data_IF_180091169934
#
_entry.id   IF_180091169934
#
_cell.length_a   1.000
_cell.length_b   1.000
_cell.length_c   1.000
_cell.angle_alpha   90.00
_cell.angle_beta   90.00
_cell.angle_gamma   90.00
#
_symmetry.space_group_name_H-M   'P 1'
#
loop_
_entity.id
_entity.type
_entity.pdbx_description
1 polymer ?
#
# COMPACT_ATOMS: atom_id res chain seq x y z
N UNK A 1 5.62 11.98 -9.91
CA UNK A 1 4.86 12.34 -8.39
C UNK A 1 4.74 13.67 -8.19
N UNK A 2 3.48 13.71 -7.33
CA UNK A 2 3.33 15.22 -7.33
C UNK A 2 4.37 15.66 -6.62
N UNK A 3 4.33 17.33 -7.04
CA UNK A 3 5.75 17.65 -6.61
C UNK A 3 6.47 18.45 -5.44
N UNK A 4 5.44 18.40 -4.36
CA UNK A 4 5.40 18.50 -2.79
C UNK A 4 4.90 17.11 -1.98
N UNK A 5 4.86 15.62 -3.00
CA UNK A 5 4.01 14.45 -2.49
C UNK A 5 2.73 14.38 -2.25
N UNK A 6 2.25 13.02 -2.24
CA UNK A 6 1.19 12.76 -2.72
C UNK A 6 0.29 13.38 -0.93
N UNK A 7 0.68 13.43 0.53
CA UNK A 7 0.58 13.80 1.66
C UNK A 7 -0.06 15.45 1.46
N UNK A 8 0.80 16.52 0.80
CA UNK A 8 0.22 17.71 0.18
C UNK A 8 -0.45 17.99 -0.80
N UNK A 9 -0.84 16.63 -1.91
CA UNK A 9 -2.41 16.53 -2.15
C UNK A 9 -3.28 16.30 -1.99
N UNK A 10 -3.57 15.34 -1.30
CA UNK A 10 -4.67 15.00 0.10
C UNK A 10 -5.00 16.00 0.90
N UNK A 11 -3.68 17.02 1.88
CA UNK A 11 -4.08 17.71 2.39
C UNK A 11 -5.08 18.77 1.93
N UNK A 12 -4.78 19.19 0.62
CA UNK A 12 -5.68 20.17 -0.09
C UNK A 12 -6.69 19.75 -0.93
N UNK A 13 -6.81 18.52 -1.07
CA UNK A 13 -8.31 18.14 -1.37
C UNK A 13 -9.29 17.97 -0.54
N UNK A 14 -8.89 18.19 1.31
CA UNK A 14 -9.57 17.94 2.33
C UNK A 14 -9.94 19.32 2.87
N UNK A 15 -9.20 20.34 2.69
CA UNK A 15 -9.17 21.40 3.27
C UNK A 15 -10.43 22.57 2.86
N UNK A 16 -11.64 22.06 3.42
CA UNK A 16 -12.62 22.77 3.16
C UNK A 16 -13.34 22.55 4.37
N UNK A 17 -14.31 23.52 4.55
CA UNK A 17 -15.02 23.93 5.82
C UNK A 17 -16.27 23.00 6.23
N UNK A 18 -16.35 22.31 5.01
CA UNK A 18 -17.57 21.46 5.42
C UNK A 18 -16.89 19.75 5.58
N UNK A 19 -15.78 19.69 5.36
CA UNK A 19 -15.08 18.07 5.47
C UNK A 19 -14.45 18.14 6.95
N UNK A 20 -14.86 17.14 8.31
CA UNK A 20 -14.48 17.13 9.29
C UNK A 20 -13.40 15.48 9.00
N UNK A 21 -12.12 15.32 9.31
CA UNK A 21 -11.40 14.20 9.10
C UNK A 21 -10.97 13.88 10.28
N UNK A 22 -11.27 12.49 10.61
CA UNK A 22 -10.92 12.00 11.76
C UNK A 22 -10.21 10.50 11.27
N UNK A 23 -8.89 10.98 12.22
CA UNK A 23 -7.35 9.76 11.89
C UNK A 23 -7.81 8.93 12.98
N UNK A 24 -6.74 7.13 13.13
CA UNK A 24 -6.78 6.38 13.84
C UNK A 24 -8.25 6.21 14.99
N UNK A 25 -9.35 6.37 13.89
CA UNK A 25 -11.05 6.05 14.16
C UNK A 25 -11.07 4.66 13.05
N UNK A 26 -11.97 3.92 13.89
CA UNK A 26 -12.41 2.67 13.40
C UNK A 26 -13.86 2.69 13.18
N UNK A 27 -14.24 2.77 11.54
CA UNK A 27 -15.56 2.99 11.29
C UNK A 27 -16.43 1.88 12.03
N UNK A 28 -16.52 1.13 12.57
CA UNK A 28 -17.26 0.25 12.75
C UNK A 28 -17.83 0.18 14.36
N UNK A 29 -16.58 0.98 14.72
CA UNK A 29 -16.40 1.16 16.23
C UNK A 29 -17.49 2.72 16.34
N UNK A 30 -17.66 3.77 15.74
CA UNK A 30 -18.54 4.67 15.33
C UNK A 30 -19.25 4.78 14.45
N UNK A 31 -19.68 3.70 13.51
CA UNK A 31 -21.10 3.81 13.04
C UNK A 31 -22.17 4.10 13.34
N UNK A 32 -22.53 3.50 14.71
CA UNK A 32 -23.58 3.83 15.37
C UNK A 32 -23.87 5.29 16.19
N UNK A 33 -22.60 6.25 16.16
CA UNK A 33 -22.58 7.65 16.85
C UNK A 33 -22.82 8.88 15.12
N UNK A 34 -22.79 7.97 14.14
CA UNK A 34 -22.78 9.14 12.54
C UNK A 34 -24.12 8.99 12.40
N UNK A 35 -24.68 10.18 12.48
CA UNK A 35 -25.97 10.55 12.10
C UNK A 35 -25.84 10.66 10.51
N UNK A 36 -25.39 10.13 9.89
CA UNK A 36 -25.18 10.25 8.03
C UNK A 36 -26.19 9.72 7.63
N UNK A 37 -26.96 10.37 6.27
CA UNK A 37 -27.79 10.45 5.49
C UNK A 37 -27.39 9.19 4.41
N UNK A 38 -26.12 9.41 4.09
CA UNK A 38 -25.12 8.29 3.11
C UNK A 38 -23.41 7.82 3.62
N UNK A 39 -23.51 7.11 3.53
CA UNK A 39 -22.44 5.99 3.64
C UNK A 39 -21.69 6.04 2.40
N UNK A 40 -20.36 6.18 2.77
CA UNK A 40 -20.02 5.62 1.34
C UNK A 40 -18.11 4.87 2.03
N UNK A 41 -18.19 3.49 1.74
CA UNK A 41 -17.31 2.90 2.21
C UNK A 41 -16.23 1.94 1.41
N UNK A 42 -15.19 2.66 1.68
CA UNK A 42 -14.35 2.05 0.44
C UNK A 42 -13.11 1.10 1.09
N UNK A 43 -13.81 1.18 2.64
CA UNK A 43 -12.69 -0.65 3.14
C UNK A 43 -13.05 -2.32 2.67
N UNK A 44 -12.60 -3.06 3.26
CA UNK A 44 -12.68 -4.15 2.58
C UNK A 44 -14.53 -4.91 2.87
N UNK A 45 -14.93 -5.60 1.55
CA UNK A 45 -15.96 -5.59 1.79
C UNK A 45 -16.49 -7.02 2.55
N UNK A 46 -15.59 -8.23 2.22
CA UNK A 46 -15.97 -8.87 3.27
C UNK A 46 -16.01 -8.74 5.33
N UNK A 47 -14.86 -7.63 5.42
CA UNK A 47 -15.02 -7.33 6.51
C UNK A 47 -16.46 -6.48 7.11
N UNK A 48 -17.30 -5.91 6.15
CA UNK A 48 -18.44 -4.91 6.57
C UNK A 48 -19.09 -5.48 6.66
N UNK A 49 -19.23 -6.81 5.98
CA UNK A 49 -20.35 -7.92 6.49
C UNK A 49 -19.81 -9.46 7.37
N UNK A 50 -18.87 -8.81 8.30
CA UNK A 50 -18.23 -9.52 9.31
C UNK A 50 -18.01 -11.08 8.88
N UNK A 51 -17.73 -11.18 7.56
CA UNK A 51 -16.58 -12.38 7.40
C UNK A 51 -17.38 -13.26 6.91
N UNK A 52 -18.91 -13.06 7.09
CA UNK A 52 -20.25 -13.93 7.08
C UNK A 52 -20.02 -15.33 5.53
N UNK A 53 -19.50 -14.72 4.48
CA UNK A 53 -19.50 -15.58 3.41
C UNK A 53 -17.63 -16.05 3.51
N UNK A 54 -17.11 -15.80 4.33
CA UNK A 54 -15.64 -16.28 4.57
C UNK A 54 -14.68 -14.83 3.99
N UNK A 55 -13.38 -15.03 4.44
CA UNK A 55 -12.53 -13.66 3.94
C UNK A 55 -12.34 -13.82 2.23
N UNK A 56 -12.42 -12.63 1.26
CA UNK A 56 -11.61 -12.52 0.85
C UNK A 56 -10.28 -13.00 0.36
N UNK A 57 -9.38 -13.23 -0.54
CA UNK A 57 -8.08 -13.89 -0.97
C UNK A 57 -7.43 -12.26 -1.34
N UNK A 58 -6.70 -11.65 -0.36
CA UNK A 58 -5.86 -10.71 -0.75
C UNK A 58 -4.24 -11.05 -0.72
N UNK A 59 -3.50 -10.86 -1.41
CA UNK A 59 -1.97 -10.58 -1.17
C UNK A 59 -1.72 -9.00 -0.85
N UNK A 60 -0.70 -9.64 0.59
CA UNK A 60 -0.24 -8.52 1.26
C UNK A 60 1.08 -8.23 0.92
N UNK A 61 2.00 -7.10 1.62
CA UNK A 61 3.36 -6.61 0.78
C UNK A 61 3.91 -6.39 2.33
N UNK A 62 5.15 -6.71 2.48
CA UNK A 62 6.04 -6.28 4.11
C UNK A 62 6.91 -5.21 3.06
N UNK A 63 7.15 -4.13 3.77
CA UNK A 63 8.14 -3.48 2.97
C UNK A 63 9.25 -3.48 4.42
N UNK A 64 10.62 -3.57 3.74
CA UNK A 64 11.74 -2.92 4.55
C UNK A 64 12.26 -2.46 3.83
N UNK A 65 12.43 -0.50 4.42
CA UNK A 65 12.86 0.78 4.64
C UNK A 65 14.24 0.48 5.04
N UNK A 66 15.23 1.15 4.25
CA UNK A 66 16.25 0.88 4.09
C UNK A 66 17.25 2.57 4.23
N UNK A 67 17.86 3.27 4.28
CA UNK A 67 18.51 4.53 4.69
C UNK A 67 19.88 3.81 4.47
N UNK A 68 20.42 4.40 3.17
CA UNK A 68 22.06 4.42 2.92
C UNK A 68 22.67 5.97 2.97
N UNK A 69 23.28 6.20 3.94
CA UNK A 69 23.80 7.53 4.11
C UNK A 69 25.09 7.18 3.41
N UNK A 70 25.38 8.54 2.11
CA UNK A 70 26.69 8.58 1.69
C UNK A 70 26.36 7.90 0.87
N UNK A 71 25.31 7.46 0.00
CA UNK A 71 25.41 7.03 -1.20
C UNK A 71 24.17 7.47 -2.07
N UNK A 72 24.77 8.26 -3.43
CA UNK A 72 24.21 9.21 -3.83
C UNK A 72 22.92 8.45 -4.60
N UNK A 73 23.31 7.57 -5.09
CA UNK A 73 22.54 6.35 -6.05
C UNK A 73 22.77 5.05 -5.73
N UNK A 74 21.46 4.19 -5.44
CA UNK A 74 22.06 3.11 -4.86
C UNK A 74 21.55 1.66 -6.58
N UNK A 75 20.59 2.78 -7.20
CA UNK A 75 20.29 1.63 -8.69
C UNK A 75 20.49 2.69 -9.59
N UNK A 76 19.78 2.37 -11.14
CA UNK A 76 19.94 3.14 -12.53
C UNK A 76 18.77 3.54 -12.57
N UNK A 77 18.01 3.47 -12.00
CA UNK A 77 16.37 3.42 -12.19
C UNK A 77 15.56 3.55 -11.07
N UNK A 78 14.74 3.85 -10.93
CA UNK A 78 13.44 4.39 -9.60
C UNK A 78 13.20 2.82 -9.00
N UNK A 79 13.00 1.97 -9.87
CA UNK A 79 12.50 0.58 -9.12
C UNK A 79 13.37 -0.75 -10.51
N UNK A 80 13.83 -1.67 -9.97
CA UNK A 80 14.40 -2.74 -10.59
C UNK A 80 13.54 -3.72 -9.92
N UNK A 81 13.17 -5.02 -10.87
CA UNK A 81 12.31 -6.17 -10.61
C UNK A 81 13.65 -7.98 -10.74
N UNK A 82 13.25 -8.55 -9.37
CA UNK A 82 14.29 -9.20 -9.07
C UNK A 82 13.37 -10.84 -9.05
N UNK A 83 12.92 -11.35 -10.19
CA UNK A 83 12.06 -12.57 -10.91
C UNK A 83 12.60 -13.76 -9.67
N UNK A 84 13.70 -14.08 -9.81
CA UNK A 84 14.02 -15.20 -9.30
C UNK A 84 15.37 -15.77 -8.34
N UNK A 85 15.74 -13.94 -8.17
CA UNK A 85 17.62 -14.48 -7.88
C UNK A 85 17.05 -14.08 -5.86
N UNK A 86 15.79 -13.71 -5.46
CA UNK A 86 15.36 -12.99 -3.99
C UNK A 86 14.05 -13.12 -3.62
N UNK A 87 14.37 -12.72 -2.53
CA UNK A 87 12.47 -13.48 -1.41
C UNK A 87 11.63 -12.11 -2.06
N UNK A 88 12.68 -11.24 -2.23
CA UNK A 88 11.90 -9.86 -2.14
C UNK A 88 11.50 -9.65 -3.78
N UNK A 89 10.67 -8.76 -4.16
CA UNK A 89 10.01 -9.18 -5.72
C UNK A 89 10.73 -7.75 -6.43
N UNK A 90 11.20 -6.73 -5.81
CA UNK A 90 11.68 -5.51 -6.05
C UNK A 90 12.28 -4.74 -5.19
N UNK A 91 12.93 -3.70 -5.84
CA UNK A 91 13.77 -2.50 -4.89
C UNK A 91 13.35 -1.51 -5.43
N UNK A 92 12.84 -0.12 -5.02
CA UNK A 92 12.38 0.80 -5.22
C UNK A 92 13.16 1.91 -4.62
N UNK A 93 14.14 3.40 -5.47
CA UNK A 93 14.75 3.88 -4.48
C UNK A 93 13.97 5.43 -5.04
N UNK A 94 13.54 5.92 -3.53
CA UNK A 94 12.74 6.51 -3.76
C UNK A 94 12.93 8.22 -4.69
N UNK A 95 14.75 8.53 -4.33
CA UNK A 95 15.18 9.38 -4.89
C UNK A 95 14.80 9.84 -7.05
N UNK A 96 14.81 8.88 -6.99
CA UNK A 96 14.41 8.63 -8.70
C UNK A 96 13.06 9.20 -9.23
N UNK A 97 12.00 8.66 -8.30
CA UNK A 97 11.04 9.01 -8.17
C UNK A 97 10.27 11.02 -7.55
N UNK A 98 11.15 11.29 -6.56
CA UNK A 98 10.87 12.14 -6.00
C UNK A 98 11.77 13.58 -6.69
N UNK A 99 12.57 13.21 -7.63
CA UNK A 99 13.56 14.29 -7.37
C UNK A 99 14.06 15.19 -6.54
N UNK A 100 14.27 14.10 -5.19
CA UNK A 100 15.36 15.11 -4.25
C UNK A 100 16.51 14.89 -4.32
N UNK A 101 17.25 15.62 -3.61
CA UNK A 101 19.01 15.83 -3.50
C UNK A 101 19.10 15.77 -2.10
N UNK A 102 19.83 14.99 -2.00
CA UNK A 102 20.13 14.20 -0.67
C UNK A 102 21.80 13.86 -0.76
N UNK A 103 22.62 14.13 0.34
CA UNK A 103 23.72 13.23 0.52
C UNK A 103 23.42 11.48 0.87
N UNK A 104 22.30 10.91 0.77
CA UNK A 104 21.96 9.76 1.17
C UNK A 104 20.96 9.37 0.11
N UNK A 105 20.61 7.81 -0.13
CA UNK A 105 19.24 7.44 -0.17
C UNK A 105 18.52 6.52 0.43
N UNK A 106 17.32 6.52 -0.02
CA UNK A 106 16.44 5.49 0.73
C UNK A 106 15.95 4.51 -0.49
N UNK A 107 15.96 3.27 0.26
CA UNK A 107 15.14 2.31 -0.83
C UNK A 107 14.24 1.57 0.40
N UNK A 108 13.21 0.69 -0.87
CA UNK A 108 12.47 -0.40 0.21
C UNK A 108 12.80 -1.43 -0.58
N UNK A 109 12.45 -2.90 0.46
CA UNK A 109 12.61 -3.90 -0.84
C UNK A 109 10.97 -4.54 -0.49
N UNK A 110 10.31 -4.96 -1.27
CA UNK A 110 9.11 -5.61 -1.40
C UNK A 110 9.01 -6.93 -0.81
N UNK A 111 8.58 -7.43 0.09
CA UNK A 111 7.72 -8.90 0.28
C UNK A 111 6.66 -9.34 -0.08
N UNK A 112 6.29 -10.41 -0.69
CA UNK A 112 4.82 -11.00 -1.08
C UNK A 112 4.82 -11.17 0.67
N UNK A 113 3.98 -11.33 0.60
CA UNK A 113 2.82 -12.00 2.14
C UNK A 113 1.63 -12.14 1.62
N UNK A 114 1.32 -13.04 2.44
CA UNK A 114 -0.15 -13.64 2.62
C UNK A 114 -1.00 -13.27 3.18
N UNK A 115 -0.66 -12.67 4.54
CA UNK A 115 -1.04 -12.28 5.73
C UNK A 115 -0.99 -11.39 5.78
N UNK A 116 -1.51 -9.96 6.49
CA UNK A 116 -1.31 -8.61 6.37
C UNK A 116 -2.24 -7.91 6.06
N UNK A 117 -1.76 -6.17 5.68
CA UNK A 117 -2.92 -5.50 5.14
C UNK A 117 -3.26 -6.27 3.73
N UNK A 118 -4.47 -5.90 3.26
CA UNK A 118 -5.17 -6.32 1.47
C UNK A 118 -4.23 -5.41 0.65
N UNK A 119 -3.30 -6.04 -0.10
CA UNK A 119 -2.87 -4.85 -1.29
C UNK A 119 -3.39 -5.61 -2.33
N UNK A 120 -3.18 -6.50 -2.92
CA UNK A 120 -4.32 -6.83 -4.18
C UNK A 120 -4.77 -8.28 -4.11
N UNK A 121 -5.96 -7.96 -4.35
CA UNK A 121 -7.47 -8.69 -4.76
C UNK A 121 -6.63 -10.08 -5.33
N UNK A 122 -7.33 -11.31 -5.16
CA UNK A 122 -6.30 -12.58 -5.88
C UNK A 122 -8.02 -12.78 -6.76
N UNK A 123 -7.44 -12.45 -8.12
CA UNK A 123 -8.82 -13.17 -9.64
C UNK A 123 -8.33 -14.80 -9.18
N UNK A 124 -9.37 -15.42 -9.57
CA UNK A 124 -8.79 -16.93 -9.14
C UNK A 124 -10.68 -17.13 -9.55
N UNK A 125 -11.30 -18.34 -10.22
CA UNK A 125 -12.58 -19.22 -10.19
C UNK A 125 -12.49 -19.98 -9.00
N UNK A 126 -11.31 -20.29 -8.81
CA UNK A 126 -11.46 -20.63 -6.51
C UNK A 126 -10.84 -20.00 -6.74
N UNK A 127 -11.38 -19.10 -5.24
CA UNK A 127 -10.73 -18.49 -4.30
C UNK A 127 -9.85 -19.19 -3.30
N UNK A 128 -8.76 -20.05 -3.57
CA UNK A 128 -7.82 -20.99 -2.67
C UNK A 128 -6.54 -20.20 -2.62
N UNK A 129 -6.39 -19.90 -1.64
CA UNK A 129 -4.88 -19.32 -1.29
C UNK A 129 -4.34 -18.54 -2.08
N UNK A 130 -3.71 -17.36 -0.91
CA UNK A 130 -2.55 -17.07 -1.42
C UNK A 130 -1.05 -17.32 -1.57
N UNK A 131 -0.27 -17.47 -2.60
CA UNK A 131 1.32 -18.12 -3.30
C UNK A 131 2.01 -16.55 -3.38
N UNK A 132 3.12 -17.26 -2.27
CA UNK A 132 4.22 -16.21 -2.18
C UNK A 132 5.54 -16.59 -3.13
N UNK A 133 5.42 -17.63 -4.02
CA UNK A 133 5.74 -17.09 -5.06
C UNK A 133 5.07 -16.76 -6.31
N UNK A 134 5.76 -15.65 -7.11
CA UNK A 134 5.35 -14.99 -8.23
C UNK A 134 5.51 -16.42 -9.39
N UNK A 135 4.11 -16.28 -9.38
CA UNK A 135 4.30 -17.50 -10.94
C UNK A 135 5.07 -16.83 -11.83
N UNK A 136 5.93 -17.46 -12.82
CA UNK A 136 6.74 -16.67 -14.19
C UNK A 136 5.32 -16.42 -15.13
N UNK A 137 5.52 -15.12 -15.33
CA UNK A 137 4.83 -14.44 -16.47
C UNK A 137 4.86 -15.67 -17.99
N UNK A 138 3.93 -16.12 -18.43
CA UNK A 138 3.88 -16.56 -19.89
C UNK A 138 4.36 -15.79 -20.60
#
# INVERSE_FOLDING_TARGET
>A
MPAQGYTKMFERMLDHPNIETRLATDFFAVRELLAAKQIVYPGPIDGYFDYRFGRLPYRSLRFEHEHLPNVESHQPVGTVNYPNDHAYTRITEFKHLTGQTSLGTSVVREYPECEGDPYYPIPAPTMRHCSSAMRPWP
#
